data_IF_748947839942
#
_entry.id   IF_748947839942
#
_cell.length_a   1.000
_cell.length_b   1.000
_cell.length_c   1.000
_cell.angle_alpha   90.00
_cell.angle_beta   90.00
_cell.angle_gamma   90.00
#
_symmetry.space_group_name_H-M   'P 1'
#
loop_
_entity.id
_entity.type
_entity.pdbx_description
1 polymer ?
#
# COMPACT_ATOMS: atom_id res chain seq x y z
N UNK A 1 -3.45 4.57 -19.15
CA UNK A 1 -2.45 3.98 -19.52
C UNK A 1 -2.36 2.90 -20.76
N UNK A 2 -1.92 3.08 -22.16
CA UNK A 2 -1.71 1.95 -22.51
C UNK A 2 -1.96 0.67 -22.45
N UNK A 3 -0.40 0.69 -21.87
CA UNK A 3 0.24 -0.52 -21.22
C UNK A 3 0.40 -0.08 -19.86
N UNK A 4 -0.39 -0.86 -18.42
CA UNK A 4 0.08 -0.36 -17.52
C UNK A 4 1.26 -1.16 -17.04
N UNK A 5 1.59 -2.49 -17.71
CA UNK A 5 2.94 -2.91 -17.42
C UNK A 5 4.07 -2.17 -17.88
N UNK A 6 4.23 -1.47 -18.32
CA UNK A 6 5.34 -0.56 -18.47
C UNK A 6 5.19 0.28 -18.26
N UNK A 7 4.19 1.22 -17.76
CA UNK A 7 3.45 2.81 -17.03
C UNK A 7 3.64 3.04 -15.85
N UNK A 8 2.49 2.16 -15.06
CA UNK A 8 2.31 1.96 -13.82
C UNK A 8 3.07 2.75 -12.62
N UNK A 9 4.44 2.59 -12.96
CA UNK A 9 5.61 3.33 -11.88
C UNK A 9 5.62 4.62 -12.18
N UNK A 10 5.43 5.25 -13.50
CA UNK A 10 5.35 6.26 -13.80
C UNK A 10 4.38 7.20 -13.24
N UNK A 11 3.02 6.61 -13.34
CA UNK A 11 1.59 6.30 -12.56
C UNK A 11 1.71 6.89 -11.94
N UNK A 12 2.07 6.39 -10.48
CA UNK A 12 2.67 6.41 -9.15
C UNK A 12 3.56 7.66 -8.53
N UNK A 13 4.69 7.58 -9.40
CA UNK A 13 5.19 8.39 -9.76
C UNK A 13 4.76 9.79 -9.88
N UNK A 14 4.04 10.19 -10.44
CA UNK A 14 3.45 11.11 -11.00
C UNK A 14 2.17 11.75 -10.39
N UNK A 15 1.62 11.01 -9.27
CA UNK A 15 0.83 11.14 -8.29
C UNK A 15 1.15 11.66 -7.15
N UNK A 16 2.65 11.12 -6.85
CA UNK A 16 3.20 11.00 -5.32
C UNK A 16 4.27 11.68 -5.26
N UNK A 17 5.15 11.72 -6.16
CA UNK A 17 6.84 12.81 -6.52
C UNK A 17 6.38 14.02 -6.43
N UNK A 18 5.77 15.42 -7.80
CA UNK A 18 5.72 15.92 -7.72
C UNK A 18 4.56 16.78 -6.63
N UNK A 19 5.25 17.99 -6.16
CA UNK A 19 5.55 18.79 -5.11
C UNK A 19 4.26 19.69 -5.47
N UNK A 20 4.45 20.11 -6.51
CA UNK A 20 3.31 21.23 -6.97
C UNK A 20 1.66 20.40 -7.14
N UNK A 21 0.85 20.99 -6.34
CA UNK A 21 -0.48 20.31 -6.04
C UNK A 21 -1.59 19.84 -7.33
N UNK A 22 -1.26 21.15 -8.64
CA UNK A 22 -1.77 21.02 -9.55
C UNK A 22 -1.37 20.20 -10.79
N UNK A 23 -0.33 19.85 -10.86
CA UNK A 23 0.21 18.55 -11.67
C UNK A 23 -0.08 17.01 -10.92
N UNK A 24 -0.22 16.78 -9.90
CA UNK A 24 -0.54 15.77 -9.24
C UNK A 24 -2.32 15.49 -9.40
N UNK A 25 -3.44 16.79 -8.83
CA UNK A 25 -4.58 16.72 -9.83
C UNK A 25 -4.72 16.47 -10.95
N UNK A 26 -3.97 16.93 -11.76
CA UNK A 26 -4.05 16.78 -13.37
C UNK A 26 -3.90 15.20 -13.62
N UNK A 27 -2.92 14.82 -12.75
CA UNK A 27 -2.81 13.29 -13.04
C UNK A 27 -3.25 11.90 -12.30
N UNK A 28 -4.56 12.94 -11.63
CA UNK A 28 -5.18 12.18 -10.93
C UNK A 28 -6.63 12.21 -11.98
N UNK A 29 -6.90 13.44 -12.40
CA UNK A 29 -7.82 13.49 -13.52
C UNK A 29 -7.59 12.37 -15.03
N UNK A 30 -5.84 12.33 -14.84
CA UNK A 30 -5.91 11.30 -16.05
C UNK A 30 -6.15 10.06 -16.32
N UNK A 31 -5.54 9.50 -15.22
CA UNK A 31 -5.41 8.26 -14.55
C UNK A 31 -6.41 7.23 -13.27
N UNK A 32 -7.37 7.82 -12.88
CA UNK A 32 -8.04 7.42 -12.55
C UNK A 32 -9.70 7.96 -12.85
N UNK A 33 -10.73 6.97 -12.93
CA UNK A 33 -11.87 6.40 -12.76
C UNK A 33 -12.94 7.50 -12.56
N UNK A 34 -14.21 7.59 -12.77
CA UNK A 34 -14.65 9.10 -12.33
C UNK A 34 -15.56 8.49 -10.40
N UNK A 35 -15.54 7.59 -10.62
CA UNK A 35 -16.10 6.54 -9.51
C UNK A 35 -14.62 6.19 -8.34
N UNK A 36 -13.75 6.07 -8.85
CA UNK A 36 -12.63 5.96 -8.02
C UNK A 36 -12.27 6.50 -6.75
N UNK A 37 -11.76 5.26 -5.49
CA UNK A 37 -11.49 5.58 -4.27
C UNK A 37 -10.32 4.88 -4.30
N UNK A 38 -9.83 5.79 -2.26
CA UNK A 38 -8.42 4.71 -2.00
C UNK A 38 -9.22 4.63 -0.70
N UNK A 39 -8.61 3.24 -0.18
CA UNK A 39 -8.58 2.96 1.43
C UNK A 39 -6.88 2.92 1.68
N UNK A 40 -6.63 3.63 2.53
CA UNK A 40 -5.26 4.12 3.28
C UNK A 40 -4.90 4.19 5.13
N UNK A 41 -4.17 3.92 5.31
CA UNK A 41 -4.45 3.16 6.79
C UNK A 41 -4.67 4.28 7.57
N UNK A 42 -4.83 5.89 7.06
CA UNK A 42 -4.44 6.95 8.06
C UNK A 42 -5.86 7.67 7.74
N UNK A 43 -6.48 7.35 6.46
CA UNK A 43 -7.55 8.56 5.75
C UNK A 43 -8.47 7.46 4.60
N UNK A 44 -9.43 6.34 5.47
CA UNK A 44 -10.31 5.92 4.41
C UNK A 44 -11.25 6.63 3.91
N UNK A 45 -11.80 6.77 2.67
CA UNK A 45 -12.75 7.18 2.23
C UNK A 45 -14.27 6.45 2.35
N UNK A 46 -15.04 7.02 3.01
CA UNK A 46 -16.47 6.05 3.25
C UNK A 46 -17.31 5.98 2.03
N UNK A 47 -17.89 5.04 2.01
CA UNK A 47 -18.62 4.56 0.40
C UNK A 47 -19.28 6.08 -0.21
N UNK A 48 -19.83 6.56 0.73
CA UNK A 48 -20.49 7.75 0.52
C UNK A 48 -19.95 9.11 -0.33
N UNK A 49 -18.90 9.19 0.20
CA UNK A 49 -17.48 9.88 -0.47
C UNK A 49 -16.40 9.61 -1.33
N UNK A 50 -16.69 8.52 -2.29
CA UNK A 50 -16.03 7.74 -3.06
C UNK A 50 -16.68 8.49 -4.31
N UNK A 51 -15.45 9.18 -5.35
CA UNK A 51 -15.32 9.76 -6.72
C UNK A 51 -13.88 10.23 -6.54
N UNK A 52 -13.40 10.62 -7.88
CA UNK A 52 -12.49 11.43 -8.31
C UNK A 52 -12.35 13.04 -7.61
N UNK A 53 -13.48 13.49 -7.42
CA UNK A 53 -13.09 14.85 -7.13
C UNK A 53 -12.94 14.67 -5.57
N UNK A 54 -13.64 13.93 -4.87
CA UNK A 54 -12.98 13.65 -3.06
C UNK A 54 -11.84 13.05 -3.41
N UNK A 55 -11.53 12.51 -4.00
CA UNK A 55 -10.12 11.30 -4.30
C UNK A 55 -8.80 13.01 -4.39
N UNK A 56 -9.12 13.86 -5.28
CA UNK A 56 -8.41 14.99 -5.60
C UNK A 56 -8.38 15.71 -4.30
N UNK A 57 -9.65 15.86 -3.57
CA UNK A 57 -9.34 16.22 -2.33
C UNK A 57 -8.41 15.46 -1.15
N UNK A 58 -8.78 14.57 -1.57
CA UNK A 58 -7.47 14.09 -0.44
C UNK A 58 -6.01 14.05 -0.96
N UNK A 59 -5.86 13.62 -2.17
CA UNK A 59 -4.00 14.03 -2.58
C UNK A 59 -3.99 15.57 -2.84
N UNK A 60 -4.67 16.16 -2.76
CA UNK A 60 -4.29 18.00 -2.19
C UNK A 60 -4.00 17.76 -0.62
N UNK A 61 -4.33 17.37 0.03
CA UNK A 61 -4.17 17.23 1.52
C UNK A 61 -2.57 16.45 1.63
N UNK A 62 -2.64 15.91 1.20
CA UNK A 62 -1.16 14.43 1.08
C UNK A 62 -0.57 15.55 0.42
N UNK A 63 -0.46 16.39 -0.61
CA UNK A 63 0.35 17.33 -1.21
C UNK A 63 0.54 18.51 -0.34
N UNK A 64 -0.16 19.15 0.39
CA UNK A 64 0.19 19.79 1.51
C UNK A 64 0.89 19.56 2.84
N UNK A 65 0.88 18.43 3.28
CA UNK A 65 0.76 17.30 4.85
C UNK A 65 2.55 17.16 4.42
N UNK A 66 2.63 16.97 3.39
CA UNK A 66 3.90 15.96 2.71
C UNK A 66 5.11 16.59 1.65
N UNK A 67 6.41 16.69 2.15
CA UNK A 67 7.38 17.11 1.73
C UNK A 67 8.32 16.41 0.53
N UNK A 68 8.80 16.58 -0.16
CA UNK A 68 10.43 15.51 -0.35
C UNK A 68 9.71 13.87 -0.73
N UNK A 69 8.72 14.02 -1.42
CA UNK A 69 8.16 12.57 -1.64
C UNK A 69 8.82 11.92 -2.51
N UNK A 70 9.31 10.23 -2.53
CA UNK A 70 10.18 9.66 -3.27
C UNK A 70 9.70 7.74 -3.48
N UNK A 71 9.63 7.89 -4.03
CA UNK A 71 9.35 5.79 -3.98
C UNK A 71 9.90 5.40 -4.98
N UNK A 72 10.40 4.65 -3.67
CA UNK A 72 11.24 2.87 -4.50
C UNK A 72 10.68 1.97 -4.80
N UNK A 73 10.35 1.30 -5.83
CA UNK A 73 9.80 -0.13 -6.22
C UNK A 73 10.99 -0.88 -5.86
N UNK A 74 9.99 -1.86 -5.25
CA UNK A 74 11.27 -3.30 -4.75
C UNK A 74 9.89 -4.25 -5.78
N UNK A 75 8.78 -4.82 -5.87
CA UNK A 75 8.40 -5.23 -6.95
C UNK A 75 7.03 -5.06 -7.54
N UNK A 76 6.51 -5.13 -8.89
CA UNK A 76 5.81 -5.00 -9.06
C UNK A 76 4.61 -6.00 -9.64
N UNK A 77 3.85 -6.35 -9.46
CA UNK A 77 2.84 -7.90 -10.02
C UNK A 77 1.56 -7.73 -10.39
N UNK A 78 1.13 -7.85 -11.27
CA UNK A 78 0.00 -7.89 -12.04
C UNK A 78 -1.04 -9.60 -12.44
N UNK A 79 -1.78 -9.40 -12.23
CA UNK A 79 -3.20 -10.29 -12.37
C UNK A 79 -2.55 -10.84 -13.82
N UNK A 80 -3.31 -11.83 -14.12
CA UNK A 80 -3.16 -12.59 -15.56
C UNK A 80 -4.03 -11.58 -16.81
N UNK A 81 -5.16 -11.44 -16.29
CA UNK A 81 -5.90 -10.11 -17.21
C UNK A 81 -6.15 -8.91 -16.61
N UNK A 82 -4.93 -8.14 -16.17
CA UNK A 82 -4.88 -7.08 -15.76
C UNK A 82 -5.51 -6.56 -15.29
N UNK A 83 -6.34 -6.86 -14.33
CA UNK A 83 -7.58 -6.00 -13.40
C UNK A 83 -7.13 -5.53 -12.26
N UNK A 84 -5.68 -6.13 -12.20
CA UNK A 84 -5.35 -5.77 -10.64
C UNK A 84 -3.63 -5.64 -10.67
N UNK A 85 -3.16 -4.80 -9.96
CA UNK A 85 -1.61 -4.57 -9.70
C UNK A 85 -1.67 -4.55 -8.67
N UNK A 86 -0.54 -4.81 -8.05
CA UNK A 86 0.19 -5.01 -6.28
C UNK A 86 1.51 -4.39 -6.75
N UNK A 87 1.84 -3.51 -5.86
CA UNK A 87 2.95 -2.72 -5.74
C UNK A 87 4.14 -2.81 -4.31
N UNK A 88 4.80 -3.52 -4.06
CA UNK A 88 5.71 -3.16 -2.97
C UNK A 88 6.44 -2.15 -3.05
N UNK A 89 6.80 -0.97 -2.34
CA UNK A 89 7.52 0.30 -2.36
C UNK A 89 7.12 0.70 -1.09
N UNK A 90 8.64 1.89 -0.99
CA UNK A 90 9.11 2.54 -0.04
C UNK A 90 9.23 3.86 -0.42
N UNK A 91 7.87 4.77 0.47
CA UNK A 91 8.20 6.11 0.60
C UNK A 91 9.02 6.73 1.23
N UNK A 92 9.50 7.52 0.66
CA UNK A 92 10.87 8.60 2.01
C UNK A 92 9.99 10.31 1.84
N UNK A 93 9.57 10.20 2.83
CA UNK A 93 8.44 11.56 3.06
C UNK A 93 8.74 12.36 4.19
N UNK A 94 8.58 13.49 4.24
CA UNK A 94 9.37 14.59 5.01
C UNK A 94 7.35 14.84 5.51
N UNK A 95 7.00 14.79 6.41
CA UNK A 95 5.50 15.34 7.33
C UNK A 95 5.98 16.90 7.67
N UNK A 96 5.06 17.88 7.52
CA UNK A 96 4.86 19.16 7.63
C UNK A 96 3.93 20.16 7.18
N UNK A 97 3.98 21.74 7.93
CA UNK A 97 3.16 22.06 7.22
C UNK A 97 3.16 23.31 6.22
N UNK A 98 4.64 23.28 6.07
CA UNK A 98 5.24 24.34 5.09
C UNK A 98 6.69 23.71 4.56
N UNK A 99 6.93 24.20 3.58
CA UNK A 99 8.18 23.28 2.80
C UNK A 99 9.11 23.93 4.02
N UNK A 100 9.40 25.04 4.35
CA UNK A 100 10.17 25.57 5.46
C UNK A 100 10.11 24.99 7.56
N UNK A 101 9.15 24.51 7.34
CA UNK A 101 8.98 23.53 8.80
C UNK A 101 8.51 21.82 8.06
N UNK A 102 9.72 21.22 8.20
CA UNK A 102 9.24 20.14 7.61
C UNK A 102 9.71 19.03 9.11
N UNK A 103 9.15 18.31 9.53
CA UNK A 103 9.46 16.91 10.25
C UNK A 103 11.40 16.41 9.38
N UNK A 104 11.79 15.69 10.44
CA UNK A 104 12.14 14.13 9.81
C UNK A 104 12.15 13.44 8.73
N UNK A 105 12.83 13.12 8.16
CA UNK A 105 12.97 12.10 6.75
C UNK A 105 11.92 10.51 7.28
N UNK A 106 10.98 9.88 6.86
CA UNK A 106 10.67 8.94 7.19
C UNK A 106 10.61 8.27 6.12
N UNK A 107 10.82 6.47 6.11
CA UNK A 107 10.84 6.25 5.38
C UNK A 107 9.73 4.84 5.41
N UNK A 108 8.72 4.86 4.55
CA UNK A 108 7.47 4.11 5.06
C UNK A 108 7.32 2.85 4.05
N UNK A 109 7.54 1.81 4.44
CA UNK A 109 7.01 0.74 3.52
C UNK A 109 5.50 0.35 3.49
N UNK A 110 4.92 0.60 2.02
CA UNK A 110 3.49 0.03 1.88
C UNK A 110 3.54 -1.40 1.04
N UNK A 111 2.87 -1.77 1.37
CA UNK A 111 1.94 -2.94 -0.05
C UNK A 111 0.79 -2.08 -0.61
N UNK A 112 0.50 -1.45 -1.97
CA UNK A 112 -0.10 -0.89 -2.55
C UNK A 112 -0.73 -1.91 -3.74
N UNK A 113 -2.26 -2.36 -3.53
CA UNK A 113 -2.95 -2.78 -4.43
C UNK A 113 -3.50 -1.64 -5.25
N UNK A 114 -3.69 -1.94 -6.46
CA UNK A 114 -4.22 -1.07 -7.59
C UNK A 114 -5.48 -1.88 -7.83
N UNK A 115 -6.56 -1.51 -8.05
CA UNK A 115 -7.66 -2.14 -9.39
C UNK A 115 -7.68 -1.37 -11.22
N UNK A 116 -7.41 -1.71 -12.08
CA UNK A 116 -7.63 -1.63 -13.16
C UNK A 116 -8.61 -1.53 -13.99
N UNK A 117 -9.58 -0.73 -14.55
CA UNK A 117 -10.29 -0.93 -15.07
C UNK A 117 -9.91 -0.22 -16.84
N UNK A 118 -10.09 -0.96 -18.11
CA UNK A 118 -10.04 -0.61 -18.97
C UNK A 118 -11.34 0.04 -19.66
N UNK A 119 -10.79 1.58 -19.96
CA UNK A 119 -12.25 2.40 -20.23
C UNK A 119 -12.76 2.51 -21.38
N UNK A 120 -13.77 3.07 -22.24
CA UNK A 120 -14.43 3.33 -23.34
C UNK A 120 -13.29 4.36 -24.33
N UNK A 121 -12.32 4.30 -23.89
CA UNK A 121 -11.50 4.90 -24.81
C UNK A 121 -10.21 4.26 -25.27
N UNK A 122 -9.76 2.94 -24.39
CA UNK A 122 -9.12 1.59 -24.70
C UNK A 122 -8.16 2.01 -23.65
N UNK A 123 -8.04 3.01 -22.78
CA UNK A 123 -7.23 3.32 -22.10
C UNK A 123 -7.21 2.31 -20.58
N UNK A 124 -6.52 2.39 -19.53
CA UNK A 124 -6.64 1.33 -18.57
C UNK A 124 -6.87 2.77 -16.97
N UNK A 125 -7.30 3.04 -16.60
CA UNK A 125 -7.06 3.75 -15.24
C UNK A 125 -7.90 2.61 -14.00
N UNK A 126 -6.86 3.17 -12.76
CA UNK A 126 -6.84 2.93 -11.82
C UNK A 126 -8.91 3.49 -10.78
N UNK A 127 -9.44 2.63 -10.17
CA UNK A 127 -10.76 2.02 -10.08
C UNK A 127 -10.43 2.32 -8.59
N UNK A 128 -9.87 1.62 -8.07
CA UNK A 128 -9.35 1.42 -6.56
C UNK A 128 -7.77 0.97 -6.39
N UNK A 129 -7.62 2.18 -4.86
CA UNK A 129 -6.28 1.99 -4.97
C UNK A 129 -6.33 1.54 -3.57
N UNK A 130 -5.47 0.95 -2.67
CA UNK A 130 -5.95 0.11 -1.02
C UNK A 130 -4.17 -0.17 -0.77
N UNK A 131 -3.91 1.37 0.00
CA UNK A 131 -2.58 1.50 0.44
C UNK A 131 -2.71 0.87 2.00
N UNK A 132 -1.84 -0.46 2.09
CA UNK A 132 -1.56 -1.26 3.29
C UNK A 132 0.13 -1.08 4.16
N UNK A 133 0.35 -0.17 5.27
CA UNK A 133 0.98 -0.80 5.96
C UNK A 133 1.71 -2.38 6.27
N UNK A 134 2.93 -2.61 5.90
CA UNK A 134 3.45 -4.42 5.65
C UNK A 134 2.59 -4.58 7.32
N UNK A 135 2.59 -5.48 7.48
CA UNK A 135 1.58 -6.51 8.56
C UNK A 135 2.80 -6.73 9.50
N UNK A 136 3.43 -6.31 9.55
CA UNK A 136 4.20 -5.75 11.18
C UNK A 136 4.29 -4.21 10.94
N UNK A 137 3.74 -3.56 12.01
CA UNK A 137 3.57 -1.96 11.72
C UNK A 137 5.27 -1.83 12.22
N UNK A 138 5.83 -2.24 12.63
CA UNK A 138 7.33 -2.66 12.89
C UNK A 138 8.05 -2.29 11.89
N UNK A 139 7.81 -3.01 10.80
CA UNK A 139 8.69 -2.66 9.32
C UNK A 139 7.60 -1.65 8.43
N UNK A 140 6.53 -1.02 8.66
CA UNK A 140 6.09 -0.02 8.04
C UNK A 140 6.79 1.29 8.59
N UNK A 141 7.76 1.59 9.63
CA UNK A 141 8.56 2.61 9.91
C UNK A 141 7.19 3.66 10.84
N UNK A 142 6.29 3.29 11.48
CA UNK A 142 5.54 3.87 11.55
C UNK A 142 5.38 3.49 13.03
N UNK A 143 5.57 4.51 14.40
CA UNK A 143 5.19 4.11 16.04
C UNK A 143 3.72 4.90 15.85
N UNK A 144 2.72 4.42 16.13
CA UNK A 144 0.88 4.76 16.22
C UNK A 144 0.90 5.31 17.78
N UNK A 145 1.33 4.79 18.69
CA UNK A 145 1.40 4.67 20.11
C UNK A 145 2.46 4.00 20.95
N UNK A 146 2.98 3.75 22.03
CA UNK A 146 3.79 3.76 22.71
C UNK A 146 3.55 2.10 23.02
N UNK A 147 4.07 1.00 22.51
CA UNK A 147 4.13 -0.51 22.13
C UNK A 147 3.55 -0.45 21.52
N UNK A 148 2.67 -0.14 20.26
CA UNK A 148 1.68 -0.43 19.02
C UNK A 148 2.69 -1.67 18.08
N UNK A 149 4.07 -1.48 18.44
CA UNK A 149 5.16 -2.37 17.52
C UNK A 149 5.12 -3.59 18.32
N UNK A 150 4.52 -3.99 19.26
CA UNK A 150 4.69 -5.17 20.28
C UNK A 150 3.06 -6.14 19.76
N UNK A 151 2.68 -5.57 19.50
CA UNK A 151 1.12 -5.77 19.44
C UNK A 151 1.29 -7.04 18.30
N UNK A 152 1.50 -6.42 16.55
CA UNK A 152 1.24 -7.15 15.48
C UNK A 152 2.64 -9.21 15.97
N UNK A 153 3.30 -8.54 16.46
CA UNK A 153 4.19 -10.17 16.82
C UNK A 153 3.72 -10.76 18.16
N UNK A 154 3.05 -10.09 18.87
CA UNK A 154 2.41 -10.78 20.51
C UNK A 154 1.05 -11.67 19.72
N UNK A 155 0.36 -11.30 18.93
CA UNK A 155 -0.56 -11.92 18.09
C UNK A 155 0.13 -12.82 17.05
N UNK A 156 1.02 -12.71 16.52
CA UNK A 156 2.04 -13.70 15.54
C UNK A 156 2.60 -14.94 16.10
N UNK A 157 2.85 -14.32 17.37
CA UNK A 157 3.92 -15.46 18.33
C UNK A 157 2.52 -15.98 18.59
N UNK A 158 1.41 -15.83 19.20
CA UNK A 158 0.62 -16.77 20.28
C UNK A 158 0.13 -17.41 19.04
N UNK A 159 -0.36 -16.97 18.12
CA UNK A 159 -0.77 -17.78 16.76
C UNK A 159 -0.32 -19.29 16.55
N UNK A 160 1.07 -18.63 16.43
CA UNK A 160 2.28 -20.13 16.03
C UNK A 160 2.62 -20.87 17.17
N UNK A 161 2.17 -20.52 18.02
CA UNK A 161 2.79 -21.28 19.60
C UNK A 161 1.45 -22.04 19.62
N UNK A 162 0.00 -21.80 19.50
CA UNK A 162 -1.47 -22.72 19.09
C UNK A 162 -1.07 -23.92 17.83
N UNK A 163 -0.61 -23.17 17.08
CA UNK A 163 -1.10 -23.78 16.07
C UNK A 163 0.52 -24.92 15.97
N UNK A 164 1.37 -25.08 16.84
CA UNK A 164 2.36 -25.85 17.02
C UNK A 164 2.17 -26.82 18.06
N UNK A 165 1.62 -26.50 19.15
CA UNK A 165 0.56 -27.06 19.82
C UNK A 165 -0.30 -28.13 19.41
N UNK A 166 -1.41 -27.58 18.70
CA UNK A 166 -2.12 -28.52 18.36
C UNK A 166 -1.26 -29.61 16.95
N UNK A 167 -0.81 -28.62 16.02
CA UNK A 167 0.11 -29.84 15.50
C UNK A 167 1.04 -31.06 16.02
N UNK A 168 1.63 -30.64 17.18
CA UNK A 168 2.11 -31.86 17.57
C UNK A 168 1.15 -32.70 18.48
N UNK A 169 -0.06 -32.34 19.11
CA UNK A 169 -1.24 -32.93 19.04
C UNK A 169 -1.77 -33.65 18.18
N UNK A 170 -2.19 -33.41 17.08
CA UNK A 170 -2.93 -33.91 16.11
C UNK A 170 -1.89 -34.48 15.45
N UNK A 171 -0.76 -34.50 14.77
CA UNK A 171 0.09 -34.60 13.98
C UNK A 171 1.21 -35.79 14.63
N UNK A 172 1.46 -36.11 16.03
CA UNK A 172 2.39 -37.06 16.70
C UNK A 172 2.88 -37.96 15.94
N UNK A 173 2.07 -39.20 15.88
CA UNK A 173 2.29 -40.63 15.01
C UNK A 173 2.82 -40.12 13.52
N UNK A 174 2.35 -39.05 12.49
CA UNK A 174 3.08 -38.64 11.54
C UNK A 174 4.53 -38.45 11.53
N UNK A 175 4.91 -37.42 12.46
CA UNK A 175 6.05 -36.97 13.12
C UNK A 175 6.96 -38.14 13.24
N UNK A 176 6.70 -38.82 14.09
CA UNK A 176 7.18 -39.64 14.46
C UNK A 176 7.82 -41.00 13.49
N UNK A 177 6.98 -41.26 12.79
CA UNK A 177 7.16 -41.98 11.31
C UNK A 177 8.16 -41.08 11.08
N UNK A 178 8.21 -40.11 10.56
CA UNK A 178 9.27 -39.25 9.58
C UNK A 178 10.77 -39.44 9.88
N UNK A 179 10.68 -39.54 11.37
CA UNK A 179 12.20 -39.76 12.13
C UNK A 179 12.65 -41.14 12.29
N UNK A 180 11.77 -42.29 11.87
CA UNK A 180 12.26 -43.45 11.87
C UNK A 180 12.74 -43.86 10.20
N UNK A 181 12.34 -43.37 8.89
CA UNK A 181 12.68 -43.43 7.50
C UNK A 181 13.88 -42.59 7.31
N UNK A 182 14.82 -41.92 8.32
CA UNK A 182 15.86 -40.97 7.71
C UNK A 182 17.11 -42.00 8.44
N UNK A 183 16.86 -43.19 8.35
CA UNK A 183 17.98 -43.89 8.57
C UNK A 183 18.14 -44.83 7.44
#
# INVERSE_FOLDING_TARGET
>A
MENPRIEIQDVVRSITEPQDAATVLRNIDKYFTEDAYILHPLVNQPEFARGRENLKALYFIFRKGTFENKIHFHAVMFSEDLTQCTLDLTEDVRPGLHPSIVGPLRSVRFLVRVDLRLEADGKYRICCQHDNFISDITMSGISLFPGSMYISDAIKAAGAVCAILFGRFFGHDLMIQSKKVSI
#
